data_IF_351552121528
#
_entry.id   IF_351552121528
#
_cell.length_a   1.000
_cell.length_b   1.000
_cell.length_c   1.000
_cell.angle_alpha   90.00
_cell.angle_beta   90.00
_cell.angle_gamma   90.00
#
_symmetry.space_group_name_H-M   'P 1'
#
loop_
_entity.id
_entity.type
_entity.pdbx_description
1 polymer ?
#
# COMPACT_ATOMS: atom_id res chain seq x y z
N UNK A 1 -4.52 16.32 -20.56
CA UNK A 1 -4.79 15.12 -20.24
C UNK A 1 -4.23 13.95 -19.25
N UNK A 2 -4.58 14.10 -17.95
CA UNK A 2 -4.47 13.09 -16.84
C UNK A 2 -4.18 11.93 -17.81
N UNK A 3 -3.43 10.65 -17.54
CA UNK A 3 -3.48 9.47 -18.05
C UNK A 3 -3.00 8.39 -16.55
N UNK A 4 -4.11 7.72 -16.36
CA UNK A 4 -3.83 7.20 -15.27
C UNK A 4 -2.59 5.98 -15.49
N UNK A 5 -1.37 5.85 -14.44
CA UNK A 5 -0.81 5.13 -14.32
C UNK A 5 -1.14 3.48 -14.27
N UNK A 6 -0.55 2.96 -15.00
CA UNK A 6 -0.74 1.09 -14.95
C UNK A 6 -0.31 0.53 -13.88
N UNK A 7 -0.10 -0.05 -13.10
CA UNK A 7 -0.06 -1.28 -11.81
C UNK A 7 1.64 -1.12 -12.43
N UNK A 8 2.47 -1.39 -12.98
CA UNK A 8 3.89 -1.76 -13.30
C UNK A 8 3.88 -0.43 -13.01
N UNK A 9 3.60 0.69 -13.74
CA UNK A 9 4.22 2.48 -13.30
C UNK A 9 4.25 2.34 -11.67
N UNK A 10 3.32 2.49 -11.36
CA UNK A 10 2.82 2.54 -9.46
C UNK A 10 3.69 2.02 -8.96
N UNK A 11 4.02 0.74 -9.29
CA UNK A 11 4.95 -0.44 -8.26
C UNK A 11 6.46 -0.24 -8.89
N UNK A 12 6.31 0.89 -9.95
CA UNK A 12 7.90 1.33 -9.78
C UNK A 12 8.66 2.48 -8.90
N UNK A 13 7.02 3.55 -9.35
CA UNK A 13 6.86 4.71 -8.40
C UNK A 13 6.90 4.68 -7.35
N UNK A 14 6.08 3.75 -6.32
CA UNK A 14 5.74 3.93 -5.23
C UNK A 14 6.33 3.00 -4.51
N UNK A 15 6.89 1.67 -4.50
CA UNK A 15 6.24 0.81 -4.09
C UNK A 15 8.37 0.82 -2.94
N UNK A 16 9.29 1.58 -4.12
CA UNK A 16 10.51 1.55 -3.25
C UNK A 16 10.30 2.27 -2.15
N UNK A 17 9.77 3.47 -2.25
CA UNK A 17 9.02 4.58 -0.91
C UNK A 17 8.48 3.74 -0.19
N UNK A 18 7.55 3.29 -0.05
CA UNK A 18 6.89 2.19 0.83
C UNK A 18 7.62 1.32 1.82
N UNK A 19 8.78 0.71 0.53
CA UNK A 19 9.55 -0.26 1.47
C UNK A 19 10.28 0.05 2.54
N UNK A 20 10.72 1.88 2.78
CA UNK A 20 11.00 2.70 3.26
C UNK A 20 10.20 2.74 4.69
N UNK A 21 9.01 3.36 4.41
CA UNK A 21 7.97 4.14 5.29
C UNK A 21 7.61 2.60 5.95
N UNK A 22 6.79 1.40 5.28
CA UNK A 22 5.96 0.96 6.17
C UNK A 22 6.43 0.47 7.31
N UNK A 23 7.69 -0.19 7.05
CA UNK A 23 8.37 -0.62 8.67
C UNK A 23 8.51 0.39 9.55
N UNK A 24 8.93 1.41 9.20
CA UNK A 24 9.02 2.50 10.01
C UNK A 24 7.67 3.02 10.79
N UNK A 25 6.61 3.56 10.05
CA UNK A 25 5.70 3.49 10.43
C UNK A 25 4.55 2.39 11.25
N UNK A 26 4.65 1.41 10.95
CA UNK A 26 4.41 0.29 11.89
C UNK A 26 5.25 0.31 13.03
N UNK A 27 6.41 0.58 13.37
CA UNK A 27 6.91 0.68 14.67
C UNK A 27 6.28 1.90 15.44
N UNK A 28 6.86 2.91 14.57
CA UNK A 28 6.16 4.99 15.26
C UNK A 28 4.40 4.45 15.40
N UNK A 29 3.72 4.23 14.74
CA UNK A 29 2.38 4.47 15.28
C UNK A 29 1.63 3.53 15.64
N UNK A 30 2.78 2.00 15.15
CA UNK A 30 1.80 0.93 15.93
C UNK A 30 0.97 0.46 17.40
N UNK A 31 1.42 1.55 17.77
CA UNK A 31 1.02 1.00 19.55
C UNK A 31 -0.14 2.23 19.30
N UNK A 32 -0.27 3.08 19.11
CA UNK A 32 -1.63 3.99 18.88
C UNK A 32 -2.55 3.38 17.64
N UNK A 33 -2.09 2.87 16.45
CA UNK A 33 -2.55 2.48 15.18
C UNK A 33 -2.49 1.12 14.71
N UNK A 34 -2.84 0.33 16.09
CA UNK A 34 -2.09 -1.22 16.23
C UNK A 34 -2.80 -1.61 14.60
N UNK A 35 -3.53 -1.25 13.71
CA UNK A 35 -4.22 -1.67 12.36
C UNK A 35 -2.96 -1.42 10.98
N UNK A 36 -1.76 -1.06 12.04
CA UNK A 36 -0.80 -0.50 10.85
C UNK A 36 -0.06 -1.85 10.58
N UNK A 37 0.08 -2.83 11.71
CA UNK A 37 0.80 -3.94 11.90
C UNK A 37 0.43 -5.16 10.86
N UNK A 38 -1.01 -4.66 10.76
CA UNK A 38 -1.98 -5.86 9.96
C UNK A 38 -1.86 -5.16 8.25
N UNK A 39 -1.71 -3.68 8.07
CA UNK A 39 -1.22 -3.46 6.79
C UNK A 39 0.46 -3.63 6.15
N UNK A 40 1.15 -3.47 7.11
CA UNK A 40 2.76 -4.19 6.73
C UNK A 40 2.42 -5.82 6.85
N UNK A 41 2.02 -6.40 6.85
CA UNK A 41 1.85 -7.65 6.82
C UNK A 41 1.33 -7.85 5.31
N UNK A 42 0.15 -7.20 4.90
CA UNK A 42 -0.68 -7.78 3.63
C UNK A 42 0.26 -6.77 2.79
N UNK A 43 1.22 -5.66 2.81
CA UNK A 43 2.00 -4.93 2.27
C UNK A 43 3.20 -6.18 1.61
N UNK A 44 3.74 -6.85 2.89
CA UNK A 44 4.88 -7.79 2.43
C UNK A 44 4.53 -8.90 1.75
N UNK A 45 3.40 -9.68 1.46
CA UNK A 45 2.48 -10.29 0.98
C UNK A 45 2.63 -9.96 -0.18
N UNK A 46 2.12 -8.41 -0.55
CA UNK A 46 1.61 -8.09 -1.99
C UNK A 46 3.25 -7.67 -2.25
N UNK A 47 4.02 -7.17 -1.66
CA UNK A 47 5.53 -7.37 -2.51
C UNK A 47 5.92 -8.69 -3.13
N UNK A 48 5.93 -9.38 -2.12
CA UNK A 48 6.27 -10.57 -2.70
C UNK A 48 5.64 -11.39 -3.75
N UNK A 49 4.48 -11.58 -3.64
CA UNK A 49 3.58 -11.61 -4.88
C UNK A 49 4.31 -10.93 -6.26
N UNK A 50 4.02 -9.60 -6.08
CA UNK A 50 4.42 -8.69 -7.42
C UNK A 50 5.91 -9.28 -7.78
N UNK A 51 6.52 -9.32 -6.91
CA UNK A 51 7.82 -9.45 -7.41
C UNK A 51 8.25 -10.76 -7.92
N UNK A 52 7.81 -11.56 -7.75
CA UNK A 52 7.58 -13.11 -7.79
C UNK A 52 6.81 -13.30 -9.48
N UNK A 53 6.19 -12.33 -9.27
CA UNK A 53 5.30 -12.43 -11.09
C UNK A 53 6.49 -11.94 -12.31
N UNK A 54 7.38 -11.10 -11.45
CA UNK A 54 8.01 -10.17 -12.38
C UNK A 54 7.20 -9.09 -13.44
N UNK A 55 7.58 -9.27 -14.35
CA UNK A 55 6.60 -8.31 -15.44
C UNK A 55 5.43 -8.58 -15.42
N UNK A 56 4.67 -9.93 -15.42
CA UNK A 56 3.58 -10.17 -15.52
C UNK A 56 2.60 -9.46 -14.30
N UNK A 57 1.84 -9.65 -14.39
CA UNK A 57 0.35 -8.64 -13.41
C UNK A 57 0.12 -9.59 -12.45
N UNK A 58 0.72 -9.48 -11.08
CA UNK A 58 0.45 -10.46 -10.07
C UNK A 58 -0.86 -10.43 -9.84
N UNK A 59 -1.46 -11.55 -9.09
CA UNK A 59 -2.52 -11.97 -8.83
C UNK A 59 -2.71 -11.19 -7.06
N UNK A 60 -3.23 -10.14 -7.07
CA UNK A 60 -3.20 -9.13 -5.55
C UNK A 60 -4.73 -8.82 -5.17
N UNK A 61 -5.53 -9.79 -5.39
CA UNK A 61 -6.86 -9.22 -5.65
C UNK A 61 -7.18 -9.16 -4.05
N UNK A 62 -6.89 -10.12 -3.10
CA UNK A 62 -6.85 -11.16 -1.79
C UNK A 62 -6.43 -9.82 -0.90
N UNK A 63 -5.45 -9.42 -1.61
CA UNK A 63 -4.51 -8.23 -0.78
C UNK A 63 -5.17 -6.82 -0.76
N UNK A 64 -5.23 -6.55 -1.91
CA UNK A 64 -6.19 -5.08 -2.17
C UNK A 64 -7.16 -5.02 -1.32
N UNK A 65 -8.14 -6.34 -0.81
CA UNK A 65 -9.59 -6.40 -0.33
C UNK A 65 -9.17 -5.98 1.07
N UNK A 66 -8.09 -6.76 1.59
CA UNK A 66 -7.72 -6.91 2.88
C UNK A 66 -7.08 -5.49 3.54
N UNK A 67 -6.59 -4.11 2.49
CA UNK A 67 -5.78 -3.05 2.62
C UNK A 67 -7.14 -2.69 3.04
N UNK A 68 -8.19 -2.58 2.33
CA UNK A 68 -9.31 -1.76 2.16
C UNK A 68 -10.16 -1.79 3.33
N UNK A 69 -10.17 -3.16 3.77
CA UNK A 69 -10.96 -3.38 5.22
C UNK A 69 -10.05 -2.71 6.47
N UNK A 70 -8.79 -3.02 6.09
CA UNK A 70 -7.62 -2.86 7.38
C UNK A 70 -7.75 -1.25 7.60
N UNK A 71 -8.03 -0.39 6.30
CA UNK A 71 -7.75 0.76 5.95
C UNK A 71 -9.35 1.34 5.99
N UNK A 72 -10.04 0.85 6.22
CA UNK A 72 -11.38 1.74 5.94
C UNK A 72 -11.66 2.58 4.60
N UNK A 73 -11.15 1.63 3.91
CA UNK A 73 -10.67 2.26 2.04
C UNK A 73 -9.57 3.50 2.51
N UNK A 74 -9.05 3.29 2.54
CA UNK A 74 -7.54 3.98 2.81
C UNK A 74 -7.92 5.48 3.66
N UNK A 75 -8.71 5.21 4.43
CA UNK A 75 -9.36 6.79 5.65
C UNK A 75 -7.93 6.76 5.94
N UNK A 76 -7.59 7.86 6.14
CA UNK A 76 -6.26 8.71 7.18
C UNK A 76 -6.98 9.08 8.42
N UNK A 77 -6.47 8.45 8.99
CA UNK A 77 -6.89 9.24 10.86
C UNK A 77 -6.02 10.35 11.11
N UNK A 78 -7.12 11.45 11.73
CA UNK A 78 -6.49 12.96 11.72
C UNK A 78 -5.55 12.97 12.79
N UNK A 79 -4.66 12.26 13.21
CA UNK A 79 -3.89 12.06 14.36
C UNK A 79 -2.65 11.58 13.94
N UNK A 80 -1.95 11.47 12.86
CA UNK A 80 -0.94 10.70 12.21
C UNK A 80 -0.27 12.10 11.72
N UNK A 81 0.98 11.39 10.87
CA UNK A 81 1.84 12.36 10.55
C UNK A 81 1.52 12.34 8.78
N UNK A 82 2.60 13.31 8.30
CA UNK A 82 2.19 13.18 6.73
C UNK A 82 2.75 11.88 5.87
N UNK A 83 3.79 11.22 6.52
CA UNK A 83 4.47 10.46 6.36
C UNK A 83 3.37 9.01 6.06
N UNK A 84 2.82 8.85 7.17
CA UNK A 84 1.29 8.20 7.45
C UNK A 84 0.42 8.01 6.20
N UNK A 85 -0.06 9.58 6.11
CA UNK A 85 -0.92 9.99 5.34
C UNK A 85 -0.64 9.32 3.19
N UNK A 86 0.65 9.69 3.19
CA UNK A 86 1.69 9.43 2.15
C UNK A 86 1.43 7.49 1.66
N UNK A 87 1.52 6.93 2.75
CA UNK A 87 1.42 5.46 2.50
C UNK A 87 0.15 5.39 2.15
N UNK A 88 -0.66 6.15 2.79
CA UNK A 88 -2.26 5.22 2.81
C UNK A 88 -2.79 5.95 1.05
N UNK A 89 -2.42 7.06 0.68
CA UNK A 89 -2.35 7.73 -0.53
C UNK A 89 -1.93 6.85 -1.72
N UNK A 90 -0.89 6.04 -1.85
CA UNK A 90 0.18 5.47 -2.28
C UNK A 90 -0.27 4.09 -2.69
N UNK A 91 -0.86 3.55 -1.20
CA UNK A 91 -1.35 2.47 -1.52
C UNK A 91 -3.07 2.37 -2.75
N UNK A 92 -3.70 3.63 -1.90
CA UNK A 92 -4.86 3.75 -2.72
C UNK A 92 -4.56 3.79 -4.18
N UNK A 93 -3.69 4.89 -4.80
CA UNK A 93 -3.03 4.52 -5.92
C UNK A 93 -2.32 3.64 -6.86
N UNK A 94 -2.31 2.49 -5.94
CA UNK A 94 -1.39 0.95 -6.51
C UNK A 94 -2.96 0.26 -6.30
N UNK A 95 -3.91 0.07 -5.69
CA UNK A 95 -5.32 -0.14 -5.77
C UNK A 95 -6.24 0.05 -7.27
N UNK A 96 -5.75 0.99 -6.93
CA UNK A 96 -6.78 1.53 -8.62
C UNK A 96 -6.33 1.24 -9.49
N UNK A 97 -4.78 1.31 -9.54
CA UNK A 97 -4.19 0.98 -11.08
C UNK A 97 -4.24 -0.37 -11.24
N UNK A 98 -4.71 -1.08 -10.10
CA UNK A 98 -4.02 -2.89 -10.48
C UNK A 98 -5.66 -3.10 -10.97
N UNK A 99 -6.79 -2.59 -9.98
CA UNK A 99 -8.13 -2.33 -10.69
C UNK A 99 -8.90 -1.94 -12.06
N UNK A 100 -7.90 -1.20 -12.76
CA UNK A 100 -8.12 -0.41 -13.64
C UNK A 100 -7.69 -1.72 -14.99
#
# INVERSE_FOLDING_TARGET
>A
MSKQLNFNQVKETHFKTLAQYVPVLARVHGGSHPEFHEVRKVYDELTKKAKDAGIEKPDLKAEFVKLREITDNYTVPGDVCESYEAVYNMLAEADKAYQA
#
